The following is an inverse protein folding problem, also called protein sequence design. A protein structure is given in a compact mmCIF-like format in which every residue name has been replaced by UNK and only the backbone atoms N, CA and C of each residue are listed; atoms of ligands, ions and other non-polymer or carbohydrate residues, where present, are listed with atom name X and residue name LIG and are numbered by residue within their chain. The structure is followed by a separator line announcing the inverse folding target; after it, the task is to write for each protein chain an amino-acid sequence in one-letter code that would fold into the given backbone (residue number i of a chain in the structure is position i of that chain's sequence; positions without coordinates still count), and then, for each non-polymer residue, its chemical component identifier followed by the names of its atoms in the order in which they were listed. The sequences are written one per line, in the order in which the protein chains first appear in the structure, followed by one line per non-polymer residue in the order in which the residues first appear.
data_IF_816368712554
#
_entry.id   IF_816368712554
#
_cell.length_a   1.000
_cell.length_b   1.000
_cell.length_c   1.000
_cell.angle_alpha   90.00
_cell.angle_beta   90.00
_cell.angle_gamma   90.00
#
_symmetry.space_group_name_H-M   'P 1'
#
loop_
_entity.id
_entity.type
_entity.pdbx_description
1 polymer ?
#
# COMPACT_ATOMS: atom_id res chain seq x y z
N UNK A 1 -18.38 53.83 -43.01
CA UNK A 1 -17.88 54.33 -41.28
C UNK A 1 -16.58 52.94 -41.20
N UNK A 2 -15.68 53.65 -40.92
CA UNK A 2 -14.98 52.42 -40.28
C UNK A 2 -14.48 52.28 -39.01
N UNK A 3 -14.76 51.57 -38.42
CA UNK A 3 -13.86 50.97 -36.73
C UNK A 3 -13.15 50.57 -36.97
N UNK A 4 -11.73 51.06 -36.92
CA UNK A 4 -10.51 50.27 -36.86
C UNK A 4 -10.20 50.93 -34.73
N UNK A 5 -10.21 49.00 -34.72
CA UNK A 5 -10.04 48.86 -33.16
C UNK A 5 -8.74 48.96 -32.55
N UNK A 6 -8.66 49.86 -32.09
CA UNK A 6 -6.72 50.26 -31.54
C UNK A 6 -6.38 48.94 -30.89
N UNK A 7 -5.65 48.22 -31.39
CA UNK A 7 -5.03 47.51 -30.27
C UNK A 7 -3.58 47.75 -29.57
N UNK A 8 -3.97 48.05 -28.53
CA UNK A 8 -2.60 48.79 -28.01
C UNK A 8 -2.52 48.63 -26.35
N UNK A 9 -1.63 47.79 -26.12
CA UNK A 9 -1.79 46.81 -24.93
C UNK A 9 -0.40 46.13 -24.77
N UNK A 10 0.84 47.24 -24.99
CA UNK A 10 2.12 46.95 -24.43
C UNK A 10 3.26 45.60 -23.68
N UNK A 11 3.85 45.57 -24.60
CA UNK A 11 4.47 44.26 -24.37
C UNK A 11 5.21 44.24 -23.22
N UNK A 12 5.58 45.16 -22.33
CA UNK A 12 6.25 45.42 -20.92
C UNK A 12 5.67 44.80 -20.02
N UNK A 13 3.84 44.59 -20.25
CA UNK A 13 3.20 44.08 -18.82
C UNK A 13 3.23 42.75 -18.97
N UNK A 14 3.78 41.88 -19.81
CA UNK A 14 4.01 40.47 -20.26
C UNK A 14 5.26 40.03 -19.47
N UNK A 15 6.21 41.16 -19.60
CA UNK A 15 7.54 40.71 -18.89
C UNK A 15 7.28 40.80 -17.35
N UNK A 16 6.90 41.53 -16.80
CA UNK A 16 5.99 41.90 -15.04
C UNK A 16 5.40 40.49 -14.70
N UNK A 17 4.46 40.21 -15.56
CA UNK A 17 3.82 38.43 -15.13
C UNK A 17 4.27 37.50 -15.60
N UNK A 18 5.16 37.56 -16.06
CA UNK A 18 6.41 36.56 -16.51
C UNK A 18 7.32 36.42 -15.22
N UNK A 19 7.77 37.11 -15.08
CA UNK A 19 9.15 37.47 -13.48
C UNK A 19 7.65 37.04 -12.34
N UNK A 20 6.24 37.56 -11.73
CA UNK A 20 5.67 36.84 -10.76
C UNK A 20 5.06 35.41 -11.21
N UNK A 21 4.69 34.88 -12.22
CA UNK A 21 4.82 33.62 -12.59
C UNK A 21 5.88 32.89 -11.99
N UNK A 22 6.79 33.27 -12.59
CA UNK A 22 8.42 32.31 -12.00
C UNK A 22 8.58 32.50 -10.78
N UNK A 23 8.40 33.49 -10.21
CA UNK A 23 8.48 33.26 -8.78
C UNK A 23 7.47 32.73 -7.92
N UNK A 24 5.80 32.88 -8.61
CA UNK A 24 5.17 31.95 -8.12
C UNK A 24 5.44 30.47 -8.56
N UNK A 25 6.09 29.88 -9.19
CA UNK A 25 6.58 28.57 -9.29
C UNK A 25 8.07 28.53 -8.72
N UNK A 26 8.69 29.10 -8.34
CA UNK A 26 10.01 28.45 -7.78
C UNK A 26 9.73 28.56 -6.05
N UNK A 27 8.54 29.67 -5.66
CA UNK A 27 8.25 29.57 -4.38
C UNK A 27 7.03 28.55 -4.08
N UNK A 28 6.14 27.72 -4.94
CA UNK A 28 5.85 26.57 -5.36
C UNK A 28 6.33 25.30 -4.75
N UNK A 29 7.77 25.76 -5.61
CA UNK A 29 8.97 24.26 -5.56
C UNK A 29 9.46 24.15 -4.02
N UNK A 30 9.54 25.07 -3.59
CA UNK A 30 10.24 25.52 -1.87
C UNK A 30 9.40 25.22 -1.20
N UNK A 31 8.07 25.03 -1.55
CA UNK A 31 7.36 25.06 -0.59
C UNK A 31 7.17 23.20 -0.50
N UNK A 32 7.19 22.75 -1.92
CA UNK A 32 6.47 21.18 -1.74
C UNK A 32 8.33 20.55 -1.26
N UNK A 33 9.47 21.44 -1.83
CA UNK A 33 10.77 20.73 -1.05
C UNK A 33 10.48 20.80 0.24
N UNK A 34 10.34 21.78 1.11
CA UNK A 34 10.20 21.64 2.66
C UNK A 34 9.61 20.69 3.10
N UNK A 35 8.04 20.97 2.58
CA UNK A 35 6.98 19.31 2.70
C UNK A 35 8.13 18.39 2.30
N UNK A 36 8.63 18.06 1.74
CA UNK A 36 9.24 16.69 1.72
C UNK A 36 9.98 16.97 2.52
N UNK A 37 11.14 17.55 2.72
CA UNK A 37 12.07 17.49 3.86
C UNK A 37 11.43 17.37 5.04
N UNK A 38 10.12 18.19 5.54
CA UNK A 38 9.80 17.54 6.81
C UNK A 38 9.55 16.32 6.97
N UNK A 39 8.63 15.79 5.98
CA UNK A 39 7.38 14.02 5.61
C UNK A 39 8.80 13.64 5.53
N UNK A 40 9.48 13.43 5.04
CA UNK A 40 10.87 12.12 4.74
C UNK A 40 11.42 12.50 5.36
N UNK A 41 12.79 13.68 6.20
CA UNK A 41 13.62 13.36 7.04
C UNK A 41 13.17 13.76 8.77
N UNK A 42 11.66 14.01 8.86
CA UNK A 42 11.10 13.86 10.53
C UNK A 42 10.88 12.44 10.61
N UNK A 43 10.88 11.34 9.40
CA UNK A 43 10.36 10.27 9.92
C UNK A 43 11.18 9.29 11.24
N UNK A 44 12.29 10.01 11.87
CA UNK A 44 12.81 9.18 12.76
C UNK A 44 11.74 10.01 14.38
N UNK A 45 10.79 10.71 14.33
CA UNK A 45 10.13 11.26 15.49
C UNK A 45 9.22 9.52 15.34
N UNK A 46 10.06 8.50 15.88
CA UNK A 46 8.80 7.12 16.27
C UNK A 46 7.71 7.84 17.25
N UNK A 47 6.58 7.82 16.47
CA UNK A 47 5.29 7.98 17.29
C UNK A 47 5.98 6.66 18.43
N UNK A 48 5.71 6.73 19.93
CA UNK A 48 5.71 5.89 20.90
C UNK A 48 4.48 5.12 20.62
N UNK A 49 4.36 4.10 19.90
CA UNK A 49 3.31 2.87 19.92
C UNK A 49 3.93 2.25 21.09
N UNK A 50 3.01 2.75 22.23
CA UNK A 50 3.00 1.34 23.44
C UNK A 50 2.59 0.30 22.76
N UNK A 51 3.30 -0.74 22.45
CA UNK A 51 2.43 -1.21 22.22
C UNK A 51 2.16 -2.45 23.68
N UNK A 52 0.91 -2.81 23.93
CA UNK A 52 0.99 -3.20 25.04
C UNK A 52 1.76 -4.52 25.52
N UNK A 53 2.42 -4.30 26.44
CA UNK A 53 3.37 -5.76 26.61
C UNK A 53 2.97 -6.73 26.68
N UNK A 54 3.15 -7.52 25.40
CA UNK A 54 2.60 -8.80 25.33
C UNK A 54 3.86 -9.97 26.72
N UNK A 55 2.65 -10.00 27.54
CA UNK A 55 3.07 -11.16 28.13
C UNK A 55 4.02 -12.17 27.33
N UNK A 56 5.34 -12.32 27.39
CA UNK A 56 6.19 -13.35 26.62
C UNK A 56 5.29 -14.66 26.61
N UNK A 57 4.88 -15.41 25.60
CA UNK A 57 4.58 -16.28 25.25
C UNK A 57 4.65 -17.33 26.58
N UNK A 58 4.16 -18.14 27.39
CA UNK A 58 4.30 -19.37 27.91
C UNK A 58 4.73 -20.60 27.58
N UNK A 59 6.16 -21.21 28.10
CA UNK A 59 6.94 -22.03 26.92
C UNK A 59 5.90 -23.12 26.83
N UNK A 60 5.61 -23.38 25.77
CA UNK A 60 4.21 -24.58 25.13
C UNK A 60 5.17 -26.12 25.26
N UNK A 61 5.00 -26.43 26.19
CA UNK A 61 5.90 -28.34 26.12
C UNK A 61 4.99 -29.07 25.49
N UNK A 62 5.01 -29.43 23.80
CA UNK A 62 4.38 -30.16 23.58
C UNK A 62 4.74 -32.09 23.85
N UNK A 63 3.78 -32.42 24.31
CA UNK A 63 4.48 -34.25 25.13
C UNK A 63 4.18 -35.03 23.92
N UNK A 64 5.07 -35.24 23.05
CA UNK A 64 4.92 -35.76 22.15
C UNK A 64 4.87 -38.06 22.74
N UNK A 65 4.44 -37.89 23.74
CA UNK A 65 5.13 -39.39 24.05
C UNK A 65 3.68 -40.07 24.11
N UNK A 66 2.73 -39.20 23.96
CA UNK A 66 1.17 -39.73 23.55
C UNK A 66 0.91 -40.21 22.29
N UNK A 67 2.04 -39.77 21.32
CA UNK A 67 2.17 -40.73 20.06
C UNK A 67 2.73 -42.07 20.09
N UNK A 68 3.31 -42.48 21.24
CA UNK A 68 4.00 -43.61 21.13
C UNK A 68 2.77 -44.79 21.66
N UNK A 69 1.62 -44.20 22.51
CA UNK A 69 0.32 -45.32 22.70
C UNK A 69 0.31 -46.91 21.87
N UNK A 70 -0.20 -47.46 22.43
CA UNK A 70 -0.60 -48.99 21.89
C UNK A 70 -1.61 -48.69 21.10
N UNK A 71 -2.37 -47.71 21.25
CA UNK A 71 -3.94 -47.58 20.83
C UNK A 71 -3.48 -46.83 19.50
N UNK A 72 -2.21 -46.21 19.18
CA UNK A 72 -2.41 -45.34 17.64
C UNK A 72 -1.64 -46.46 17.09
N UNK A 73 -0.56 -47.09 17.15
CA UNK A 73 0.01 -48.86 16.71
C UNK A 73 -1.32 -49.24 15.52
N UNK A 74 -2.33 -49.14 16.32
CA UNK A 74 -3.06 -50.22 15.74
C UNK A 74 -4.45 -49.63 14.38
N UNK A 75 -4.12 -48.05 14.39
CA UNK A 75 -4.78 -46.93 13.53
C UNK A 75 -4.07 -47.37 12.20
N UNK A 76 -4.69 -48.27 11.13
CA UNK A 76 -4.13 -48.66 9.65
C UNK A 76 -4.07 -47.02 9.22
N UNK A 77 -2.80 -46.55 8.35
CA UNK A 77 -2.45 -46.17 7.32
C UNK A 77 -3.63 -45.95 6.53
N UNK A 78 -4.54 -44.91 6.40
CA UNK A 78 -6.09 -45.00 5.49
C UNK A 78 -5.27 -44.98 4.10
N UNK A 79 -6.15 -45.78 3.65
CA UNK A 79 -5.93 -46.95 2.18
C UNK A 79 -6.28 -45.93 1.42
N UNK A 80 -5.09 -45.18 0.77
CA UNK A 80 -5.21 -43.98 -0.13
C UNK A 80 -6.25 -43.80 -1.21
N UNK A 81 -6.78 -42.16 -0.88
CA UNK A 81 -7.98 -41.87 -1.49
C UNK A 81 -7.29 -42.13 -3.02
N UNK A 82 -9.53 -43.01 -3.96
CA UNK A 82 -8.90 -43.41 -4.97
C UNK A 82 -9.34 -41.36 -5.54
N UNK A 83 -8.64 -41.60 -6.71
CA UNK A 83 -8.82 -40.48 -7.52
C UNK A 83 -10.28 -40.10 -7.70
N UNK A 84 -10.63 -38.45 -7.33
CA UNK A 84 -11.90 -38.65 -7.76
C UNK A 84 -12.09 -38.26 -9.63
N UNK A 85 -13.05 -39.05 -10.10
CA UNK A 85 -13.57 -39.09 -11.37
C UNK A 85 -13.39 -38.11 -12.39
N UNK A 86 -12.82 -37.99 -12.94
CA UNK A 86 -12.52 -36.59 -13.86
C UNK A 86 -13.72 -35.71 -14.06
N UNK A 87 -15.07 -35.95 -13.51
CA UNK A 87 -16.33 -34.68 -13.97
C UNK A 87 -16.51 -33.43 -13.83
N UNK A 88 -15.74 -33.29 -15.15
CA UNK A 88 -15.65 -31.77 -16.26
C UNK A 88 -17.51 -31.28 -15.18
N UNK A 89 -17.28 -30.21 -14.05
CA UNK A 89 -18.61 -29.36 -14.28
C UNK A 89 -17.86 -27.71 -13.89
N UNK A 90 -18.62 -27.02 -14.69
CA UNK A 90 -17.63 -25.54 -14.40
C UNK A 90 -17.29 -25.12 -12.55
N UNK A 91 -15.92 -25.06 -12.79
CA UNK A 91 -15.21 -25.04 -11.33
C UNK A 91 -15.77 -23.99 -10.32
N UNK A 92 -16.16 -22.67 -11.64
CA UNK A 92 -16.65 -21.33 -10.70
C UNK A 92 -18.04 -20.56 -11.63
N UNK A 93 -18.50 -20.21 -10.89
CA UNK A 93 -20.27 -19.83 -11.02
C UNK A 93 -20.01 -18.49 -11.16
N UNK A 94 -18.69 -17.44 -11.00
CA UNK A 94 -18.88 -16.59 -11.06
C UNK A 94 -18.04 -15.40 -12.19
N UNK A 95 -17.68 -16.72 -13.04
CA UNK A 95 -16.93 -15.54 -14.69
C UNK A 95 -17.72 -16.00 -15.32
N UNK A 96 -18.18 -14.53 -15.67
CA UNK A 96 -18.64 -14.08 -16.75
C UNK A 96 -18.22 -14.37 -18.35
N UNK A 97 -18.79 -14.69 -19.39
CA UNK A 97 -17.89 -15.08 -20.77
C UNK A 97 -18.01 -13.83 -21.42
#
# INVERSE_FOLDING_TARGET
MAITFSKGGTFTSQKKRDQVLILLFFGALLATSIVLWQGFFKKGAEIPFSKPAAAAPKKVEIRFDVLKGEELQGLQTRPGLSPLPEKIGRENPFVPF
#
